data_IF_912226524994
#
_entry.id   IF_912226524994
#
_cell.length_a   1.000
_cell.length_b   1.000
_cell.length_c   1.000
_cell.angle_alpha   90.00
_cell.angle_beta   90.00
_cell.angle_gamma   90.00
#
_symmetry.space_group_name_H-M   'P 1'
#
loop_
_entity.id
_entity.type
_entity.pdbx_description
1 polymer ?
#
# COMPACT_ATOMS: atom_id res chain seq x y z
N UNK A 1 -25.06 -12.84 21.10
CA UNK A 1 -26.01 -11.82 21.59
C UNK A 1 -24.93 -10.50 22.26
N UNK A 2 -24.88 -9.60 21.27
CA UNK A 2 -23.86 -8.26 21.58
C UNK A 2 -23.99 -7.93 22.87
N UNK A 3 -22.87 -7.96 23.73
CA UNK A 3 -22.43 -6.59 24.95
C UNK A 3 -21.70 -5.61 24.00
N UNK A 4 -22.18 -4.75 23.66
CA UNK A 4 -21.49 -3.13 23.44
C UNK A 4 -21.01 -2.71 24.41
N UNK A 5 -19.90 -2.69 24.96
CA UNK A 5 -19.56 -1.56 26.09
C UNK A 5 -18.40 -0.75 25.20
N UNK A 6 -19.25 0.48 24.69
CA UNK A 6 -18.80 1.85 24.45
C UNK A 6 -17.73 2.25 25.64
N UNK A 7 -16.26 2.78 25.82
CA UNK A 7 -16.21 3.61 26.65
C UNK A 7 -14.44 4.67 25.72
N UNK A 8 -15.12 5.49 25.69
CA UNK A 8 -14.58 6.04 24.64
C UNK A 8 -13.90 7.27 25.97
N UNK A 9 -11.90 7.11 25.74
CA UNK A 9 -11.20 7.62 26.73
C UNK A 9 -10.65 8.47 26.41
N UNK A 10 -11.71 9.72 26.11
CA UNK A 10 -11.23 11.35 25.79
C UNK A 10 -10.37 11.65 27.03
N UNK A 11 -9.16 12.06 26.32
CA UNK A 11 -7.95 12.54 27.04
C UNK A 11 -8.12 13.69 26.78
N UNK A 12 -9.05 15.15 27.71
CA UNK A 12 -8.95 16.34 27.80
C UNK A 12 -7.82 17.35 28.69
N UNK A 13 -6.99 17.76 27.88
CA UNK A 13 -5.91 18.95 27.99
C UNK A 13 -6.06 19.97 28.18
N UNK A 14 -6.62 20.80 29.86
CA UNK A 14 -6.65 21.85 29.84
C UNK A 14 -5.55 22.99 29.99
N UNK A 15 -4.24 23.44 28.36
CA UNK A 15 -3.75 24.37 28.92
C UNK A 15 -4.20 26.07 29.70
N UNK A 16 -3.10 26.16 30.44
CA UNK A 16 -3.71 27.41 31.22
C UNK A 16 -2.21 28.32 30.51
N UNK A 17 -2.58 29.17 29.57
CA UNK A 17 -1.63 30.39 29.11
C UNK A 17 -1.86 31.72 29.95
N UNK A 18 -0.59 32.37 30.05
CA UNK A 18 -0.58 33.83 31.15
C UNK A 18 -1.55 34.20 30.77
N UNK A 19 -2.80 34.46 31.70
CA UNK A 19 -3.66 35.48 32.03
C UNK A 19 -4.21 36.05 31.53
N UNK A 20 -4.30 35.95 30.11
CA UNK A 20 -5.32 36.41 29.21
C UNK A 20 -6.13 35.73 27.96
N UNK A 21 -5.68 34.37 27.96
CA UNK A 21 -6.02 33.09 26.93
C UNK A 21 -7.27 32.92 27.44
N UNK A 22 -8.12 32.76 26.88
CA UNK A 22 -9.46 31.85 27.03
C UNK A 22 -8.94 30.63 26.92
N UNK A 23 -9.39 29.21 27.81
CA UNK A 23 -8.81 28.60 28.01
C UNK A 23 -9.44 27.19 27.00
N UNK A 24 -7.74 26.65 25.91
CA UNK A 24 -8.32 25.93 25.03
C UNK A 24 -8.19 24.50 25.67
N UNK A 25 -9.49 23.51 24.90
CA UNK A 25 -9.57 22.52 25.45
C UNK A 25 -8.64 21.99 24.09
N UNK A 26 -7.58 21.28 24.31
CA UNK A 26 -6.91 20.23 23.82
C UNK A 26 -7.62 18.77 23.50
N UNK A 27 -8.66 18.04 22.62
CA UNK A 27 -8.60 17.31 22.66
C UNK A 27 -7.46 16.16 22.17
N UNK A 28 -7.07 15.59 22.84
CA UNK A 28 -6.15 14.56 22.32
C UNK A 28 -6.44 13.05 22.04
N UNK A 29 -5.88 12.37 20.62
CA UNK A 29 -6.60 11.15 21.01
C UNK A 29 -6.55 10.41 21.35
N UNK A 30 -7.66 9.51 21.40
CA UNK A 30 -7.77 8.22 22.43
C UNK A 30 -6.37 7.41 22.25
N UNK A 31 -5.79 6.95 23.05
CA UNK A 31 -4.57 5.97 23.09
C UNK A 31 -5.32 4.39 23.64
N UNK A 32 -4.95 3.62 22.75
CA UNK A 32 -5.62 1.90 22.87
C UNK A 32 -4.55 1.61 23.34
N UNK A 33 -5.18 0.19 24.38
CA UNK A 33 -3.89 -1.03 24.52
C UNK A 33 -4.73 -2.27 24.23
N UNK A 34 -4.93 -2.52 22.87
CA UNK A 34 -5.39 -3.49 22.37
C UNK A 34 -6.68 -4.50 22.65
N UNK A 35 -7.59 -5.05 21.80
CA UNK A 35 -8.79 -5.74 21.89
C UNK A 35 -10.04 -4.94 21.73
N UNK A 36 -9.98 -3.64 21.26
CA UNK A 36 -11.23 -2.81 21.42
C UNK A 36 -11.47 -2.28 19.95
N UNK A 37 -12.39 -2.46 19.48
CA UNK A 37 -13.39 -1.40 18.27
C UNK A 37 -13.42 -0.09 18.67
N UNK A 38 -13.06 0.64 17.90
CA UNK A 38 -12.54 1.71 18.04
C UNK A 38 -13.11 2.59 16.63
N UNK A 39 -13.91 4.39 16.91
CA UNK A 39 -14.59 4.99 16.14
C UNK A 39 -13.61 6.23 16.09
N UNK A 40 -13.19 6.83 15.23
CA UNK A 40 -12.23 8.04 15.19
C UNK A 40 -11.31 8.24 14.36
N UNK A 41 -10.48 8.58 15.31
CA UNK A 41 -8.64 9.09 14.85
C UNK A 41 -7.55 8.63 15.99
N UNK A 42 -8.15 7.12 16.49
CA UNK A 42 -6.95 6.38 17.54
C UNK A 42 -5.48 6.62 17.22
N UNK A 43 -4.71 6.25 18.37
CA UNK A 43 -3.30 5.93 18.36
C UNK A 43 -3.45 4.49 18.95
N UNK A 44 -3.00 3.58 18.38
CA UNK A 44 -2.44 2.26 19.07
C UNK A 44 -1.47 1.84 18.43
N UNK A 45 -0.95 0.98 19.59
CA UNK A 45 0.28 0.13 19.82
C UNK A 45 -0.24 -1.11 20.04
N UNK A 46 -0.98 -1.76 19.20
CA UNK A 46 -1.70 -2.95 19.65
C UNK A 46 -2.41 -3.80 18.39
N UNK A 47 -3.82 -4.09 19.07
CA UNK A 47 -4.44 -5.54 17.86
C UNK A 47 -5.98 -4.56 17.93
N UNK A 48 -6.19 -4.35 17.37
CA UNK A 48 -7.48 -3.33 17.31
C UNK A 48 -8.28 -3.62 16.05
N UNK A 49 -9.69 -3.20 15.77
CA UNK A 49 -10.96 -3.13 14.88
C UNK A 49 -11.25 -1.36 14.80
N UNK A 50 -10.17 -0.79 13.74
CA UNK A 50 -10.83 0.72 14.24
C UNK A 50 -11.66 0.94 12.87
N UNK A 51 -12.46 1.93 12.99
CA UNK A 51 -13.61 2.28 11.83
C UNK A 51 -13.01 4.11 11.53
N UNK A 52 -12.27 4.58 10.73
CA UNK A 52 -12.29 5.78 10.55
C UNK A 52 -10.54 6.04 10.50
N UNK A 53 -9.58 6.91 10.59
CA UNK A 53 -8.71 7.45 10.66
C UNK A 53 -7.71 6.57 11.75
N UNK A 54 -6.52 5.97 11.28
CA UNK A 54 -5.86 5.67 12.19
C UNK A 54 -4.39 5.89 12.20
N UNK A 55 -3.63 5.90 13.25
CA UNK A 55 -1.87 5.77 13.32
C UNK A 55 -2.07 4.52 14.43
N UNK A 56 -1.03 3.58 13.68
CA UNK A 56 -0.75 1.97 14.82
C UNK A 56 0.27 2.28 14.29
N UNK A 57 1.04 1.14 15.60
CA UNK A 57 2.20 1.31 15.87
C UNK A 57 1.88 -0.74 16.04
N UNK A 58 1.35 -1.34 15.01
CA UNK A 58 1.01 -2.94 15.46
C UNK A 58 0.39 -3.62 14.43
N UNK A 59 -0.70 -4.56 14.53
CA UNK A 59 -1.39 -4.96 14.12
C UNK A 59 -2.86 -5.13 14.16
N UNK A 60 -3.61 -4.64 13.00
CA UNK A 60 -4.87 -3.63 12.80
C UNK A 60 -5.76 -4.48 11.93
N UNK A 61 -6.82 -4.11 12.25
CA UNK A 61 -8.09 -4.15 11.33
C UNK A 61 -8.24 -3.06 11.19
N UNK A 62 -8.40 -2.19 9.99
CA UNK A 62 -9.09 -0.70 9.61
C UNK A 62 -9.91 -0.88 8.64
N UNK A 63 -10.80 -0.03 8.69
CA UNK A 63 -11.76 0.24 8.02
C UNK A 63 -12.11 1.83 7.84
N UNK A 64 -11.31 2.23 6.64
CA UNK A 64 -10.98 3.59 5.67
C UNK A 64 -9.61 3.82 6.10
N UNK A 65 -9.04 5.18 6.67
CA UNK A 65 -7.60 5.11 6.61
C UNK A 65 -6.38 5.08 7.55
N UNK A 66 -5.70 4.36 7.28
CA UNK A 66 -4.32 4.01 8.21
C UNK A 66 -3.08 4.97 7.59
N UNK A 67 -2.38 5.02 8.93
CA UNK A 67 -0.69 5.47 8.54
C UNK A 67 0.05 4.38 9.45
N UNK A 68 0.34 2.96 9.04
CA UNK A 68 0.82 2.24 9.70
C UNK A 68 2.81 1.48 9.74
N UNK A 69 3.07 1.45 10.94
CA UNK A 69 4.21 0.73 10.92
C UNK A 69 4.17 -0.59 11.39
N UNK A 70 4.01 -1.57 10.72
CA UNK A 70 3.42 -2.66 10.96
C UNK A 70 3.20 -3.97 10.32
N UNK A 71 1.86 -4.71 10.48
CA UNK A 71 1.07 -5.62 9.86
C UNK A 71 -0.01 -5.52 9.76
N UNK A 72 -0.96 -4.83 9.01
CA UNK A 72 -2.10 -4.15 9.12
C UNK A 72 -3.17 -5.18 8.31
N UNK A 73 -4.46 -4.88 8.03
CA UNK A 73 -5.45 -5.73 6.87
C UNK A 73 -6.01 -3.78 7.13
N UNK A 74 -5.87 -3.60 5.59
CA UNK A 74 -6.56 -2.52 5.37
C UNK A 74 -7.64 -2.42 4.27
N UNK A 75 -8.79 -2.37 4.43
CA UNK A 75 -10.28 -1.60 3.40
C UNK A 75 -9.91 -0.51 3.56
N UNK A 76 -9.39 0.30 2.54
CA UNK A 76 -9.59 1.89 2.08
C UNK A 76 -8.47 2.42 1.92
N UNK A 77 -7.48 3.40 2.32
CA UNK A 77 -6.35 4.06 2.25
C UNK A 77 -5.09 3.58 3.11
N UNK A 78 -4.53 3.40 2.92
CA UNK A 78 -2.83 3.06 3.44
C UNK A 78 -1.88 4.11 2.98
N UNK A 79 -1.09 4.24 4.11
CA UNK A 79 0.25 4.62 4.16
C UNK A 79 0.99 3.37 4.88
N UNK A 80 1.94 3.17 4.30
CA UNK A 80 2.34 1.92 5.63
C UNK A 80 4.03 1.64 5.32
N UNK A 81 4.93 1.08 6.26
CA UNK A 81 5.92 0.57 6.36
C UNK A 81 6.13 -0.83 7.15
N UNK A 82 5.76 -2.05 6.19
CA UNK A 82 5.58 -3.12 6.60
C UNK A 82 5.57 -4.12 5.62
N UNK A 83 4.14 -5.10 6.22
CA UNK A 83 3.52 -5.81 5.81
C UNK A 83 2.29 -6.28 5.82
N UNK A 84 1.69 -5.72 4.98
CA UNK A 84 -0.11 -5.52 4.98
C UNK A 84 -0.91 -6.04 3.70
N UNK A 85 -2.40 -6.30 4.16
CA UNK A 85 -2.83 -6.64 3.50
C UNK A 85 -3.54 -5.53 2.82
N UNK A 86 -4.21 -4.85 1.79
CA UNK A 86 -5.04 -3.89 1.47
C UNK A 86 -5.77 -4.09 0.39
N UNK A 87 -6.92 -3.72 1.00
CA UNK A 87 -8.13 -3.19 -0.54
C UNK A 87 -8.35 -2.53 -0.80
N UNK A 88 -7.97 -1.26 -1.00
CA UNK A 88 -7.85 -0.24 -1.91
C UNK A 88 -6.57 0.15 -2.61
N UNK A 89 -6.43 1.30 -2.01
CA UNK A 89 -4.86 2.84 -2.42
C UNK A 89 -3.89 2.30 -1.09
N UNK A 90 -3.02 1.91 -1.42
CA UNK A 90 -1.54 1.53 -1.12
C UNK A 90 -0.58 2.82 -1.33
N UNK A 91 0.37 3.04 -0.47
CA UNK A 91 1.46 3.85 -0.68
C UNK A 91 2.71 3.21 0.49
N UNK A 92 3.25 2.12 -0.02
CA UNK A 92 3.82 1.16 1.03
C UNK A 92 5.68 1.11 0.70
N UNK A 93 6.20 0.73 2.12
CA UNK A 93 7.43 0.52 2.09
C UNK A 93 7.73 -0.54 2.35
N UNK A 94 7.96 -2.34 1.41
CA UNK A 94 7.61 -3.66 2.55
C UNK A 94 7.24 -4.67 1.43
N UNK A 95 6.84 -5.55 1.84
CA UNK A 95 6.04 -6.57 0.88
C UNK A 95 4.42 -6.87 1.42
N UNK A 96 3.64 -6.59 0.37
CA UNK A 96 2.34 -6.55 1.20
C UNK A 96 1.02 -7.25 -0.02
N UNK A 97 0.17 -7.35 0.04
CA UNK A 97 -0.65 -8.26 -0.54
C UNK A 97 -1.65 -7.27 -0.88
N UNK A 98 -1.79 -6.27 -2.26
CA UNK A 98 -2.09 -5.64 -3.00
C UNK A 98 -3.88 -5.61 -3.21
N UNK A 99 -5.03 -5.58 -3.21
CA UNK A 99 -6.06 -5.48 -4.03
C UNK A 99 -6.47 -4.07 -4.55
N UNK A 100 -6.13 -3.22 -5.77
CA UNK A 100 -6.13 -2.14 -6.09
C UNK A 100 -5.11 -0.93 -6.62
N UNK A 101 -4.97 -0.21 -6.43
CA UNK A 101 -3.97 0.49 -6.73
C UNK A 101 -2.82 0.51 -5.55
N UNK A 102 -1.25 0.30 -6.00
CA UNK A 102 -0.53 0.38 -5.30
C UNK A 102 0.61 1.74 -5.76
N UNK A 103 1.50 2.15 -5.17
CA UNK A 103 2.99 2.44 -5.41
C UNK A 103 3.67 2.23 -4.13
N UNK A 104 4.61 1.23 -4.90
CA UNK A 104 5.47 0.44 -3.71
C UNK A 104 7.11 0.72 -4.11
N UNK A 105 7.37 0.44 -2.82
CA UNK A 105 9.08 0.22 -3.44
C UNK A 105 9.23 -1.39 -1.80
N UNK A 106 9.64 -2.09 -2.86
CA UNK A 106 9.78 -3.77 -2.14
C UNK A 106 9.47 -4.56 -2.98
N UNK A 107 8.34 -5.80 -2.36
CA UNK A 107 8.55 -7.12 -3.04
C UNK A 107 6.91 -7.59 -2.17
N UNK A 108 6.38 -7.10 -3.61
CA UNK A 108 4.67 -7.08 -3.36
C UNK A 108 3.69 -8.07 -3.84
N UNK A 109 2.71 -8.51 -3.64
CA UNK A 109 1.49 -9.28 -4.99
C UNK A 109 0.10 -8.59 -5.20
N UNK A 110 0.14 -7.50 -6.14
CA UNK A 110 -0.84 -6.55 -6.71
C UNK A 110 -1.60 -7.03 -7.45
N UNK A 111 -3.00 -7.17 -7.29
CA UNK A 111 -4.03 -7.14 -7.73
C UNK A 111 -4.36 -5.82 -8.81
N UNK A 112 -4.31 -5.25 -9.19
CA UNK A 112 -4.72 -4.07 -9.71
C UNK A 112 -4.08 -3.01 -10.92
N UNK A 113 -3.73 -2.18 -10.15
CA UNK A 113 -2.92 -1.07 -10.93
C UNK A 113 -1.78 -0.73 -9.26
N UNK A 114 -0.28 -0.98 -10.51
CA UNK A 114 0.42 -0.79 -9.27
C UNK A 114 1.23 0.31 -10.12
N UNK A 115 2.56 0.84 -9.53
CA UNK A 115 3.95 1.71 -9.98
C UNK A 115 4.80 1.23 -9.20
N UNK A 116 5.95 0.21 -9.31
CA UNK A 116 6.36 -0.19 -8.71
C UNK A 116 8.37 -0.16 -8.71
N UNK A 117 8.93 -0.05 -7.97
CA UNK A 117 10.59 -0.67 -7.46
C UNK A 117 10.83 -1.08 -6.94
N UNK A 118 11.00 -2.59 -7.22
CA UNK A 118 11.02 -4.10 -6.53
C UNK A 118 11.15 -5.70 -7.74
N UNK A 119 10.83 -5.73 -6.72
CA UNK A 119 10.36 -7.90 -7.59
C UNK A 119 8.97 -7.73 -6.49
N UNK A 120 8.02 -7.59 -7.78
CA UNK A 120 6.39 -7.71 -7.37
C UNK A 120 6.19 -8.45 -8.26
N UNK A 121 5.02 -9.26 -8.24
CA UNK A 121 3.52 -9.40 -9.09
C UNK A 121 2.66 -9.17 -9.07
N UNK A 122 2.44 -8.37 -10.47
CA UNK A 122 1.48 -7.94 -10.54
C UNK A 122 0.21 -8.44 -11.51
N UNK A 123 -0.82 -8.67 -11.15
CA UNK A 123 -2.17 -8.96 -12.07
C UNK A 123 -2.63 -7.89 -12.36
N UNK A 124 -2.66 -7.05 -13.92
CA UNK A 124 -3.16 -6.32 -14.02
C UNK A 124 -2.26 -5.33 -14.82
N UNK A 125 -2.06 -3.93 -14.34
CA UNK A 125 -1.27 -3.23 -14.79
C UNK A 125 -0.07 -2.23 -14.03
N UNK A 126 1.41 -2.62 -14.54
CA UNK A 126 2.26 -2.53 -14.01
C UNK A 126 3.03 -0.97 -14.43
N UNK A 127 3.65 -0.36 -13.78
CA UNK A 127 5.07 0.48 -14.08
C UNK A 127 5.87 0.08 -13.14
N UNK A 128 7.23 -0.30 -13.89
CA UNK A 128 8.00 -1.50 -13.25
C UNK A 128 9.43 -0.65 -13.29
N UNK A 129 10.36 -0.37 -12.03
CA UNK A 129 11.83 0.01 -12.22
C UNK A 129 12.34 -1.47 -11.22
N UNK A 130 12.51 -2.66 -12.15
CA UNK A 130 12.66 -3.78 -11.33
C UNK A 130 13.00 -4.87 -11.74
N UNK A 131 13.16 -6.20 -11.35
CA UNK A 131 12.47 -7.44 -12.18
C UNK A 131 11.13 -7.90 -11.35
N UNK A 132 10.21 -8.23 -12.10
CA UNK A 132 8.69 -8.16 -12.29
C UNK A 132 8.10 -9.41 -12.91
N UNK A 133 7.01 -9.83 -12.14
CA UNK A 133 6.19 -11.12 -12.81
C UNK A 133 5.06 -10.52 -12.86
N UNK A 134 4.56 -9.81 -13.92
CA UNK A 134 3.53 -8.96 -14.53
C UNK A 134 2.44 -10.07 -15.86
N UNK A 135 1.15 -10.16 -15.11
CA UNK A 135 0.67 -10.81 -15.97
C UNK A 135 -0.49 -9.56 -16.16
N UNK A 136 -0.28 -9.11 -17.36
CA UNK A 136 -1.55 -8.20 -18.17
C UNK A 136 -0.41 -7.02 -19.12
N UNK A 137 -0.28 -5.44 -18.42
CA UNK A 137 0.41 -4.56 -19.35
C UNK A 137 1.37 -3.86 -18.25
N UNK A 138 2.54 -4.24 -18.71
CA UNK A 138 4.08 -3.31 -18.07
C UNK A 138 4.28 -2.06 -18.81
N UNK A 139 4.94 -1.35 -18.24
CA UNK A 139 5.82 -0.50 -19.05
C UNK A 139 7.53 -0.75 -18.07
N UNK A 140 8.04 -1.42 -18.35
CA UNK A 140 9.36 -2.28 -17.82
C UNK A 140 10.60 -0.75 -18.18
N UNK A 141 11.42 -0.40 -16.79
CA UNK A 141 12.57 -0.08 -17.12
C UNK A 141 13.35 -1.58 -16.12
N UNK A 142 13.84 -2.99 -16.70
CA UNK A 142 14.28 -3.65 -16.08
C UNK A 142 14.65 -4.92 -16.80
N UNK A 143 13.81 -6.09 -15.95
CA UNK A 143 14.11 -7.79 -16.22
C UNK A 143 13.61 -8.34 -16.12
N UNK A 144 12.06 -8.32 -16.84
CA UNK A 144 10.89 -8.87 -16.04
C UNK A 144 10.37 -10.04 -16.65
N UNK A 145 9.40 -10.62 -16.29
CA UNK A 145 8.56 -11.82 -16.97
C UNK A 145 7.21 -11.53 -17.25
N UNK A 146 7.01 -10.91 -18.56
CA UNK A 146 5.73 -10.49 -18.73
C UNK A 146 4.80 -11.58 -19.64
N UNK A 147 3.62 -12.00 -18.96
CA UNK A 147 2.93 -12.88 -19.77
C UNK A 147 1.49 -11.71 -20.25
N UNK A 148 1.98 -11.00 -21.28
CA UNK A 148 0.71 -9.79 -21.70
C UNK A 148 0.86 -8.91 -22.98
N UNK A 149 1.35 -7.61 -22.78
CA UNK A 149 1.72 -6.96 -23.42
C UNK A 149 2.62 -6.06 -22.71
N UNK A 150 4.12 -5.80 -23.23
CA UNK A 150 5.16 -5.02 -22.99
C UNK A 150 5.77 -3.72 -23.48
N UNK A 151 5.79 -2.63 -22.75
CA UNK A 151 7.03 -1.83 -23.43
C UNK A 151 8.03 -1.83 -22.49
N UNK A 152 9.34 -2.14 -23.50
CA UNK A 152 10.21 -2.03 -22.24
C UNK A 152 11.85 -2.27 -23.13
N UNK A 153 12.38 -1.05 -22.40
CA UNK A 153 13.95 -0.66 -22.28
C UNK A 153 14.82 -1.79 -21.98
N UNK A 154 14.73 -2.91 -21.84
CA UNK A 154 15.54 -3.82 -21.35
C UNK A 154 15.93 -5.17 -21.40
N UNK A 155 15.48 -6.42 -20.48
CA UNK A 155 16.42 -7.57 -20.85
C UNK A 155 15.23 -8.83 -19.99
N UNK A 156 13.75 -8.62 -20.95
CA UNK A 156 12.75 -9.77 -20.82
C UNK A 156 12.42 -10.54 -21.38
N UNK A 157 11.41 -11.29 -20.47
CA UNK A 157 10.64 -12.67 -20.87
C UNK A 157 9.52 -12.60 -21.36
N UNK A 158 9.14 -11.75 -22.46
CA UNK A 158 7.56 -11.59 -22.84
C UNK A 158 7.01 -12.88 -23.36
N UNK A 159 5.80 -13.36 -22.97
CA UNK A 159 5.08 -13.79 -23.75
C UNK A 159 3.44 -13.54 -24.11
N UNK A 160 4.16 -12.52 -25.55
CA UNK A 160 2.62 -12.11 -25.69
C UNK A 160 2.88 -10.95 -27.06
N UNK A 161 2.53 -9.43 -26.68
CA UNK A 161 2.98 -8.88 -27.82
C UNK A 161 4.04 -7.65 -26.69
N UNK A 162 5.30 -7.46 -27.60
CA UNK A 162 6.33 -6.89 -26.97
C UNK A 162 6.86 -5.44 -27.86
N UNK A 163 6.79 -4.15 -27.70
CA UNK A 163 7.50 -3.33 -28.36
C UNK A 163 8.86 -2.96 -27.79
N UNK A 164 10.11 -2.72 -28.29
CA UNK A 164 11.32 -3.06 -27.57
C UNK A 164 12.16 -2.49 -27.95
N UNK A 165 13.05 -2.25 -27.34
CA UNK A 165 14.49 -1.10 -27.34
C UNK A 165 15.50 -2.23 -26.90
N UNK A 166 15.56 -3.40 -26.23
CA UNK A 166 16.05 -3.97 -25.33
C UNK A 166 16.65 -5.37 -25.71
N UNK A 167 17.29 -6.07 -25.25
CA UNK A 167 17.35 -7.79 -25.63
C UNK A 167 16.34 -8.70 -25.14
N UNK A 168 15.00 -9.07 -25.67
CA UNK A 168 14.29 -9.40 -24.98
C UNK A 168 14.08 -10.67 -25.37
N UNK A 169 13.45 -12.04 -25.15
CA UNK A 169 13.11 -13.00 -25.31
C UNK A 169 11.60 -12.90 -25.65
N UNK A 170 11.16 -12.76 -26.33
CA UNK A 170 9.90 -12.85 -27.25
C UNK A 170 9.13 -13.90 -27.71
N UNK A 171 7.99 -14.31 -27.00
CA UNK A 171 7.50 -15.16 -27.76
C UNK A 171 6.29 -14.85 -27.86
N UNK A 172 5.79 -14.35 -29.06
CA UNK A 172 4.81 -13.48 -29.09
C UNK A 172 5.50 -12.64 -30.61
N UNK A 173 4.36 -11.39 -30.85
CA UNK A 173 4.78 -10.27 -31.57
C UNK A 173 5.86 -9.35 -31.29
N UNK A 174 6.59 -9.49 -31.94
CA UNK A 174 7.53 -8.01 -31.13
C UNK A 174 7.71 -6.62 -32.47
N UNK A 175 7.66 -5.68 -32.01
CA UNK A 175 8.50 -5.02 -33.24
C UNK A 175 9.59 -4.47 -31.82
N UNK A 176 10.75 -4.44 -32.29
CA UNK A 176 12.18 -4.00 -32.04
C UNK A 176 12.37 -2.95 -32.97
N UNK A 177 13.06 -1.75 -31.82
CA UNK A 177 13.45 -0.33 -32.68
C UNK A 177 14.77 -0.20 -32.79
N UNK A 178 15.71 -1.37 -32.13
CA UNK A 178 17.05 -0.91 -31.60
C UNK A 178 18.14 -2.27 -32.58
N UNK A 179 17.27 -2.96 -33.25
CA UNK A 179 17.99 -3.48 -34.31
C UNK A 179 18.04 -3.13 -35.89
N UNK A 180 19.70 -2.83 -35.81
CA UNK A 180 20.41 -2.85 -36.48
C UNK A 180 21.85 -1.52 -35.99
N UNK A 181 22.57 -1.63 -35.44
CA UNK A 181 24.29 -1.49 -36.06
C UNK A 181 25.46 -2.60 -35.64
#
# INVERSE_FOLDING_TARGET
MALRHRQEVESIMVAFGDSRDVPQVILLPPRLSGGDEVQGKPLDEGRDEVQGKSLDEGRDEVQGKSLDEGRDEVQGKSLDEGGDEVQGKSLDEGRDEIQGKSLDEGGDEVQGKSLDEGRDEVQGKSLDEGRDEVQGKSLDEGGDEVQGKSLDEGGDEVQGKSLDEGRDEVQGKSLDEGGDE
#
